data_IF_655271382214
#
_entry.id   IF_655271382214
#
_cell.length_a   1.000
_cell.length_b   1.000
_cell.length_c   1.000
_cell.angle_alpha   90.00
_cell.angle_beta   90.00
_cell.angle_gamma   90.00
#
_symmetry.space_group_name_H-M   'P 1'
#
loop_
_entity.id
_entity.type
_entity.pdbx_description
1 polymer ?
#
# COMPACT_ATOMS: atom_id res chain seq x y z
N UNK A 1 85.00 40.78 19.41
CA UNK A 1 84.54 41.37 20.53
C UNK A 1 84.09 40.62 21.49
N UNK A 2 83.72 41.26 22.73
CA UNK A 2 83.37 40.54 24.39
C UNK A 2 82.48 40.85 24.53
N UNK A 3 81.78 39.60 25.44
CA UNK A 3 80.56 40.00 26.33
C UNK A 3 79.55 38.90 26.55
N UNK A 4 80.44 37.55 26.99
CA UNK A 4 79.56 37.69 28.79
C UNK A 4 78.24 38.02 28.98
N UNK A 5 77.65 37.04 29.92
CA UNK A 5 76.17 36.75 30.26
C UNK A 5 75.65 35.14 30.48
N UNK A 6 76.36 34.96 31.46
CA UNK A 6 76.30 34.53 32.75
C UNK A 6 74.51 33.47 32.95
N UNK A 7 75.01 32.34 33.88
CA UNK A 7 73.94 31.44 33.36
C UNK A 7 73.30 31.89 35.00
N UNK A 8 71.79 31.43 34.76
CA UNK A 8 70.80 31.25 36.29
C UNK A 8 70.40 30.24 36.07
N UNK A 9 71.13 29.07 37.37
CA UNK A 9 69.87 28.21 38.07
C UNK A 9 68.56 28.66 38.88
N UNK A 10 67.66 28.13 38.68
CA UNK A 10 66.63 27.97 39.55
C UNK A 10 66.13 26.52 39.21
N UNK A 11 66.09 26.08 40.63
CA UNK A 11 66.10 24.68 41.22
C UNK A 11 64.52 25.52 41.69
N UNK A 12 63.41 24.51 41.22
CA UNK A 12 62.07 24.15 41.22
C UNK A 12 61.42 22.85 41.48
N UNK A 13 61.18 22.37 42.43
CA UNK A 13 60.90 21.04 42.36
C UNK A 13 59.84 20.33 41.99
N UNK A 14 60.11 19.09 40.99
CA UNK A 14 59.04 18.51 40.85
C UNK A 14 57.72 18.18 41.36
N UNK A 15 56.15 18.81 41.04
CA UNK A 15 55.27 18.84 41.63
C UNK A 15 54.51 17.91 40.53
N UNK A 16 54.92 16.52 40.96
CA UNK A 16 54.03 15.61 40.25
C UNK A 16 52.46 15.67 41.14
N UNK A 17 51.96 16.22 40.25
CA UNK A 17 50.28 16.03 40.81
C UNK A 17 50.00 14.93 40.51
N UNK A 18 49.66 13.98 41.81
CA UNK A 18 48.79 12.69 41.83
C UNK A 18 47.36 13.05 41.21
N UNK A 19 46.90 12.56 40.38
CA UNK A 19 45.99 12.33 39.94
C UNK A 19 45.12 11.83 41.35
N UNK A 20 44.45 12.37 41.75
CA UNK A 20 43.43 11.78 42.71
C UNK A 20 42.39 10.91 42.06
N UNK A 21 43.22 9.15 41.78
CA UNK A 21 42.13 8.50 41.46
C UNK A 21 41.23 8.53 42.99
N UNK A 22 40.02 8.45 43.02
CA UNK A 22 38.89 8.46 43.84
C UNK A 22 38.94 7.22 44.23
N UNK A 23 39.60 6.08 45.01
CA UNK A 23 39.24 5.22 45.16
C UNK A 23 38.61 4.98 46.33
N UNK A 24 37.06 4.13 46.29
CA UNK A 24 36.34 4.48 47.11
C UNK A 24 36.20 3.55 48.18
N UNK A 25 37.42 3.32 48.59
CA UNK A 25 37.89 2.53 49.91
C UNK A 25 38.95 2.77 50.34
N UNK A 26 38.17 3.34 51.82
CA UNK A 26 38.93 3.25 53.00
C UNK A 26 38.17 2.54 53.71
N UNK A 27 38.95 2.74 55.11
CA UNK A 27 39.07 1.20 55.82
C UNK A 27 37.91 0.80 57.01
N UNK A 28 36.91 0.53 56.36
CA UNK A 28 35.91 -0.33 57.57
C UNK A 28 35.86 -1.50 56.62
N UNK A 29 35.38 -2.55 57.49
CA UNK A 29 35.47 -3.79 56.59
C UNK A 29 34.11 -4.09 56.16
N UNK A 30 33.89 -3.69 55.11
CA UNK A 30 32.77 -3.76 54.62
C UNK A 30 32.74 -5.71 53.76
N UNK A 31 32.21 -6.03 54.66
CA UNK A 31 31.54 -7.88 53.96
C UNK A 31 31.79 -7.69 52.22
N UNK A 32 32.21 -8.44 51.86
CA UNK A 32 32.22 -8.75 49.71
C UNK A 32 30.95 -8.44 49.99
N UNK A 33 30.41 -7.95 49.29
CA UNK A 33 28.97 -7.28 48.31
C UNK A 33 28.36 -8.81 47.73
N UNK A 34 27.69 -8.95 48.90
CA UNK A 34 26.47 -10.05 48.76
C UNK A 34 26.09 -10.17 47.32
N UNK A 35 26.52 -10.91 46.28
CA UNK A 35 26.34 -11.03 44.82
C UNK A 35 24.60 -11.34 44.42
N UNK A 36 23.71 -11.58 45.42
CA UNK A 36 22.30 -11.91 45.60
C UNK A 36 21.42 -9.90 45.75
N UNK A 37 21.88 -9.62 46.53
CA UNK A 37 21.32 -8.60 46.86
C UNK A 37 22.24 -7.35 47.57
N UNK A 38 22.86 -6.48 47.17
CA UNK A 38 23.33 -5.38 47.86
C UNK A 38 22.80 -4.03 48.64
N UNK A 39 21.72 -4.34 49.16
CA UNK A 39 20.85 -3.56 49.76
C UNK A 39 20.63 -3.94 51.39
N UNK A 40 21.87 -5.12 51.47
CA UNK A 40 21.58 -5.75 52.55
C UNK A 40 22.26 -5.62 53.63
N UNK A 41 23.48 -4.62 53.59
CA UNK A 41 24.54 -4.18 54.22
C UNK A 41 24.89 -2.76 54.32
N UNK A 42 25.06 -2.42 55.89
CA UNK A 42 25.09 -0.50 56.09
C UNK A 42 24.45 0.22 55.77
N UNK A 43 24.58 1.68 56.91
CA UNK A 43 24.22 2.50 56.43
C UNK A 43 24.61 3.42 55.08
N UNK A 44 25.81 2.97 54.98
CA UNK A 44 26.68 3.51 53.75
C UNK A 44 25.85 3.25 52.03
N UNK A 45 25.60 1.97 52.23
CA UNK A 45 24.85 1.42 51.32
C UNK A 45 23.48 1.94 50.40
N UNK A 46 22.83 2.29 51.03
CA UNK A 46 21.62 2.73 51.02
C UNK A 46 21.61 3.83 49.69
N UNK A 47 23.04 4.97 48.92
CA UNK A 47 22.90 5.61 48.46
C UNK A 47 22.94 4.61 47.28
N UNK A 48 23.76 3.48 46.88
CA UNK A 48 23.92 2.44 45.80
C UNK A 48 23.09 1.65 45.54
N UNK A 49 21.99 1.25 46.72
CA UNK A 49 20.37 0.13 46.54
C UNK A 49 19.78 1.28 46.08
N UNK A 50 19.92 2.50 46.53
CA UNK A 50 18.89 3.50 45.63
C UNK A 50 19.23 3.69 44.22
N UNK A 51 20.54 3.67 43.93
CA UNK A 51 20.48 4.23 42.72
C UNK A 51 20.34 2.76 41.77
N UNK A 52 20.82 1.64 42.45
CA UNK A 52 19.97 0.57 41.58
C UNK A 52 18.82 0.35 41.67
N UNK A 53 17.68 0.13 42.05
CA UNK A 53 16.77 0.10 42.35
C UNK A 53 16.04 1.33 41.24
N UNK A 54 16.83 2.48 41.08
CA UNK A 54 16.31 3.67 39.73
C UNK A 54 16.52 2.82 38.26
N UNK A 55 17.71 2.26 38.68
CA UNK A 55 18.63 1.72 37.48
C UNK A 55 17.47 0.74 36.82
N UNK A 56 17.17 -0.51 37.92
CA UNK A 56 15.79 -1.93 37.71
C UNK A 56 14.64 -1.19 36.95
N UNK A 57 14.09 0.23 37.43
CA UNK A 57 12.90 0.92 37.07
C UNK A 57 13.26 1.22 35.83
N UNK A 58 14.52 1.93 35.55
CA UNK A 58 14.76 2.74 34.21
C UNK A 58 14.68 1.37 33.41
N UNK A 59 15.76 0.48 33.45
CA UNK A 59 15.19 -0.93 32.50
C UNK A 59 14.01 -1.43 32.39
N UNK A 60 13.60 -1.28 33.29
CA UNK A 60 11.62 -1.78 33.29
C UNK A 60 11.05 -0.97 32.24
N UNK A 61 11.00 0.14 32.10
CA UNK A 61 10.70 1.07 31.91
C UNK A 61 10.83 1.28 30.15
N UNK A 62 12.20 0.72 30.26
CA UNK A 62 13.10 0.65 28.65
C UNK A 62 12.29 -0.31 27.90
N UNK A 63 12.57 -1.70 28.92
CA UNK A 63 11.92 -2.45 28.08
C UNK A 63 10.54 -2.38 27.94
N UNK A 64 9.97 -2.12 28.83
CA UNK A 64 8.37 -2.07 28.32
C UNK A 64 7.94 -1.15 27.12
N UNK A 65 8.71 -0.13 27.04
CA UNK A 65 9.16 1.50 25.92
C UNK A 65 8.86 0.54 24.56
N UNK A 66 9.89 -0.23 24.51
CA UNK A 66 10.59 -0.77 23.14
C UNK A 66 9.61 -1.84 22.97
N UNK A 67 9.13 -3.20 24.19
CA UNK A 67 8.35 -3.80 23.36
C UNK A 67 6.48 -2.89 22.79
N UNK A 68 6.00 -2.06 23.60
CA UNK A 68 5.00 -1.43 23.05
C UNK A 68 5.52 -0.88 21.08
N UNK A 69 6.83 0.38 21.22
CA UNK A 69 7.46 0.14 19.75
C UNK A 69 7.08 -0.71 19.05
N UNK A 70 7.68 -2.24 19.59
CA UNK A 70 7.83 -3.31 18.65
C UNK A 70 6.50 -4.12 18.09
N UNK A 71 5.13 -4.22 18.95
CA UNK A 71 3.76 -3.98 19.18
C UNK A 71 3.38 -3.40 18.29
N UNK A 72 3.81 -1.89 18.08
CA UNK A 72 3.23 -0.94 17.46
C UNK A 72 3.42 -0.87 15.94
N UNK A 73 4.55 -1.18 15.79
CA UNK A 73 5.26 -1.23 14.47
C UNK A 73 4.36 -2.53 13.76
N UNK A 74 4.55 -3.55 14.84
CA UNK A 74 4.10 -4.95 14.08
C UNK A 74 2.54 -4.56 13.42
N UNK A 75 1.55 -4.09 14.66
CA UNK A 75 0.67 -3.44 13.99
C UNK A 75 0.02 -2.72 13.05
N UNK A 76 0.95 -1.43 12.64
CA UNK A 76 0.77 -0.67 11.65
C UNK A 76 1.41 -1.33 10.31
N UNK A 77 2.33 -2.09 10.18
CA UNK A 77 3.02 -2.89 9.32
C UNK A 77 1.56 -4.16 8.69
N UNK A 78 0.90 -4.79 10.01
CA UNK A 78 0.02 -5.60 9.42
C UNK A 78 -1.23 -4.83 8.35
N UNK A 79 -1.28 -3.42 9.35
CA UNK A 79 -2.53 -2.68 8.73
C UNK A 79 -2.16 -2.38 7.22
N UNK A 80 -1.00 -1.82 7.17
CA UNK A 80 -0.33 -1.84 5.53
C UNK A 80 -0.23 -2.37 5.16
N UNK A 81 0.20 -4.12 5.06
CA UNK A 81 -0.08 -4.94 4.08
C UNK A 81 -1.32 -5.09 3.85
N UNK A 82 -2.15 -5.41 4.82
CA UNK A 82 -4.27 -5.68 4.59
C UNK A 82 -4.45 -4.74 3.42
N UNK A 83 -4.00 -3.18 3.57
CA UNK A 83 -5.07 -1.94 2.94
C UNK A 83 -4.09 -2.46 1.43
N UNK A 84 -3.27 -2.89 1.43
CA UNK A 84 -1.86 -3.14 -0.01
C UNK A 84 -2.84 -4.18 -0.62
N UNK A 85 -3.14 -5.24 0.08
CA UNK A 85 -3.86 -6.58 -0.40
C UNK A 85 -5.35 -6.19 -0.74
N UNK A 86 -6.17 -5.49 -0.40
CA UNK A 86 -7.40 -4.95 -0.65
C UNK A 86 -7.33 -4.12 -1.91
N UNK A 87 -6.68 -3.19 -2.32
CA UNK A 87 -7.18 -2.66 -3.36
C UNK A 87 -7.11 -3.29 -4.63
N UNK A 88 -8.29 -3.28 -5.41
CA UNK A 88 -8.77 -3.42 -6.56
C UNK A 88 -9.22 -2.12 -7.11
N UNK A 89 -8.69 -2.62 -8.96
CA UNK A 89 -8.66 -1.38 -9.29
C UNK A 89 -8.41 -2.10 -10.71
N UNK A 90 -9.03 -1.96 -11.76
CA UNK A 90 -8.78 -2.11 -13.30
C UNK A 90 -9.39 -0.94 -14.20
N UNK A 91 -8.52 -0.77 -14.93
CA UNK A 91 -8.90 0.50 -16.06
C UNK A 91 -8.35 -0.52 -17.05
N UNK A 92 -9.16 -0.65 -18.58
CA UNK A 92 -9.16 -1.22 -19.63
C UNK A 92 -9.35 -0.89 -21.31
N UNK A 93 -9.23 -0.80 -22.27
CA UNK A 93 -9.77 -0.44 -23.33
C UNK A 93 -9.83 -1.27 -24.13
N UNK A 94 -10.55 -1.25 -25.29
CA UNK A 94 -10.63 -2.72 -26.29
C UNK A 94 -9.69 -3.38 -27.09
N UNK A 95 -9.02 -2.10 -27.82
CA UNK A 95 -7.78 -2.82 -28.51
C UNK A 95 -6.93 -1.39 -28.22
N UNK A 96 -5.41 -1.67 -29.06
CA UNK A 96 -4.83 -0.16 -29.02
C UNK A 96 -4.47 -0.12 -30.65
N UNK A 97 -5.56 -0.79 -31.54
CA UNK A 97 -5.45 -0.59 -32.80
C UNK A 97 -6.59 -0.99 -33.62
N UNK A 98 -6.71 -0.04 -34.54
CA UNK A 98 -7.82 0.12 -35.54
C UNK A 98 -8.77 -1.00 -35.46
N UNK A 99 -9.97 -1.54 -34.54
CA UNK A 99 -10.27 -2.73 -34.97
C UNK A 99 -12.11 -2.22 -34.00
N UNK A 100 -12.92 -3.04 -35.07
CA UNK A 100 -14.31 -3.40 -34.46
C UNK A 100 -14.57 -4.70 -34.47
N UNK A 101 -15.22 -4.90 -33.23
CA UNK A 101 -15.95 -6.77 -32.81
C UNK A 101 -17.14 -6.37 -33.27
N UNK A 102 -17.82 -7.08 -33.86
CA UNK A 102 -19.39 -7.70 -34.35
C UNK A 102 -19.10 -7.88 -35.32
N UNK A 103 -20.24 -7.95 -36.44
CA UNK A 103 -21.61 -8.13 -35.64
C UNK A 103 -22.06 -9.65 -35.13
N UNK A 104 -22.38 -10.22 -34.33
CA UNK A 104 -22.23 -10.75 -33.98
C UNK A 104 -24.01 -11.51 -34.00
N UNK A 105 -23.88 -13.38 -34.08
CA UNK A 105 -25.30 -13.64 -34.37
C UNK A 105 -25.65 -13.51 -32.56
N UNK A 106 -24.87 -13.84 -32.16
CA UNK A 106 -25.27 -14.50 -30.23
C UNK A 106 -24.86 -13.67 -29.34
N UNK A 107 -25.32 -13.26 -28.66
CA UNK A 107 -24.27 -12.38 -27.39
C UNK A 107 -23.01 -12.78 -27.03
N UNK A 108 -21.97 -11.98 -27.07
CA UNK A 108 -20.57 -12.28 -26.59
C UNK A 108 -20.13 -11.76 -25.48
N UNK A 109 -19.05 -12.45 -24.92
CA UNK A 109 -18.69 -11.90 -23.75
C UNK A 109 -17.19 -10.63 -24.57
N UNK A 110 -16.95 -9.57 -24.25
CA UNK A 110 -16.36 -8.67 -25.22
C UNK A 110 -14.81 -8.51 -24.28
N UNK A 111 -14.26 -8.62 -25.07
CA UNK A 111 -12.51 -9.22 -24.40
C UNK A 111 -11.87 -7.55 -24.50
N UNK A 112 -11.66 -6.95 -23.70
CA UNK A 112 -10.85 -5.83 -23.77
C UNK A 112 -8.98 -6.24 -23.32
N UNK A 113 -8.18 -5.91 -24.57
CA UNK A 113 -7.07 -6.46 -24.47
C UNK A 113 -6.12 -5.10 -24.09
N UNK A 114 -6.48 -3.93 -24.05
CA UNK A 114 -5.45 -2.96 -23.97
C UNK A 114 -5.60 -2.61 -22.37
N UNK A 115 -4.37 -2.91 -21.19
CA UNK A 115 -4.67 -2.61 -20.01
C UNK A 115 -3.75 -1.25 -19.31
N UNK A 116 -4.52 -0.39 -19.51
CA UNK A 116 -4.35 0.75 -18.40
C UNK A 116 -3.56 0.48 -16.80
N UNK A 117 -4.29 -0.18 -16.30
CA UNK A 117 -4.13 -0.66 -14.57
C UNK A 117 -4.99 -2.13 -14.77
N UNK A 118 -4.54 -2.71 -13.66
CA UNK A 118 -5.03 -4.15 -13.12
C UNK A 118 -4.64 -4.43 -12.00
N UNK A 119 -4.45 -3.70 -10.71
CA UNK A 119 -4.84 -3.63 -9.36
C UNK A 119 -5.09 -4.77 -8.89
N UNK A 120 -4.60 -5.59 -8.44
CA UNK A 120 -5.38 -7.22 -8.00
C UNK A 120 -5.62 -7.92 -8.67
N UNK A 121 -4.76 -8.04 -9.92
CA UNK A 121 -4.97 -8.69 -10.71
C UNK A 121 -6.24 -9.58 -11.16
N UNK A 122 -7.39 -9.00 -11.09
CA UNK A 122 -8.54 -9.42 -10.93
C UNK A 122 -9.12 -9.05 -12.30
N UNK A 123 -9.06 -8.96 -13.03
CA UNK A 123 -9.25 -8.36 -14.62
C UNK A 123 -8.51 -9.81 -15.35
N UNK A 124 -9.10 -10.75 -16.47
CA UNK A 124 -8.48 -11.08 -17.52
C UNK A 124 -8.75 -11.02 -18.24
N UNK A 125 -7.44 -10.40 -19.03
CA UNK A 125 -7.42 -10.11 -20.64
C UNK A 125 -7.47 -11.33 -21.98
N UNK A 126 -7.24 -12.41 -21.44
CA UNK A 126 -7.68 -13.47 -22.41
C UNK A 126 -9.32 -13.44 -22.29
N UNK A 127 -10.30 -13.72 -21.43
CA UNK A 127 -11.32 -13.98 -21.16
C UNK A 127 -12.15 -12.76 -20.98
N UNK A 128 -12.08 -11.75 -20.70
CA UNK A 128 -12.66 -10.22 -20.82
C UNK A 128 -13.65 -10.24 -19.00
N UNK A 129 -13.04 -11.33 -18.39
CA UNK A 129 -14.14 -11.12 -17.05
C UNK A 129 -13.11 -10.16 -15.90
N UNK A 130 -13.77 -9.53 -15.24
CA UNK A 130 -13.28 -9.13 -14.09
C UNK A 130 -14.09 -10.03 -13.09
N UNK A 131 -13.25 -10.65 -12.37
CA UNK A 131 -13.74 -11.66 -11.10
C UNK A 131 -13.35 -10.99 -9.56
N UNK A 132 -14.40 -10.60 -8.88
CA UNK A 132 -14.60 -9.93 -7.85
C UNK A 132 -13.41 -10.70 -6.93
N UNK A 133 -12.08 -9.99 -6.29
CA UNK A 133 -11.64 -10.63 -5.16
C UNK A 133 -11.85 -10.24 -4.20
N UNK A 134 -12.60 -9.79 -3.51
CA UNK A 134 -12.92 -9.24 -2.40
C UNK A 134 -14.65 -8.69 -2.20
N UNK A 135 -15.86 -9.16 -1.24
CA UNK A 135 -16.61 -8.66 -0.97
C UNK A 135 -16.65 -7.16 -0.79
N UNK A 136 -17.67 -6.29 -1.32
CA UNK A 136 -17.80 -4.87 -0.84
C UNK A 136 -18.67 -4.03 -1.78
N UNK A 137 -18.58 -2.80 -1.79
CA UNK A 137 -19.08 -2.04 -2.98
C UNK A 137 -18.16 -1.53 -3.76
N UNK A 138 -18.24 -1.88 -5.16
CA UNK A 138 -17.46 -1.35 -6.38
C UNK A 138 -18.32 -0.14 -6.99
N UNK A 139 -17.19 0.84 -7.83
CA UNK A 139 -17.59 1.60 -8.59
C UNK A 139 -17.42 0.97 -9.90
N UNK A 140 -18.17 0.54 -11.10
CA UNK A 140 -18.09 0.14 -12.33
C UNK A 140 -18.50 0.78 -13.60
N UNK A 141 -17.42 1.18 -14.42
CA UNK A 141 -17.99 2.22 -15.64
C UNK A 141 -17.58 1.44 -17.05
N UNK A 142 -18.53 1.58 -18.48
CA UNK A 142 -18.30 1.33 -19.27
C UNK A 142 -18.21 1.69 -20.39
N UNK A 143 -17.82 2.47 -21.77
CA UNK A 143 -18.46 3.03 -22.48
C UNK A 143 -18.39 1.95 -23.67
N UNK A 144 -19.18 2.16 -24.06
CA UNK A 144 -19.63 2.11 -25.75
C UNK A 144 -19.60 2.90 -26.98
N UNK A 145 -18.62 2.43 -27.90
CA UNK A 145 -18.60 3.61 -29.04
C UNK A 145 -18.59 2.40 -30.05
N UNK A 146 -19.38 3.40 -31.57
CA UNK A 146 -19.20 2.24 -32.49
C UNK A 146 -19.07 3.45 -33.55
N UNK A 147 -18.14 2.93 -35.18
CA UNK A 147 -18.49 4.11 -36.07
C UNK A 147 -19.43 3.24 -37.18
N UNK A 148 -20.33 3.84 -37.96
CA UNK A 148 -21.47 2.93 -38.86
C UNK A 148 -20.40 2.65 -40.09
N UNK A 149 -19.01 2.86 -40.52
CA UNK A 149 -17.82 2.18 -41.43
C UNK A 149 -18.13 3.12 -42.84
N UNK A 150 -19.43 3.23 -42.89
CA UNK A 150 -19.42 4.36 -44.25
C UNK A 150 -20.67 5.23 -44.14
N UNK A 151 -20.41 6.14 -44.60
CA UNK A 151 -22.01 6.95 -44.89
C UNK A 151 -23.58 6.69 -45.14
N UNK A 152 -24.36 7.07 -44.54
CA UNK A 152 -25.49 6.21 -44.47
C UNK A 152 -25.90 4.74 -43.94
N UNK A 153 -24.52 4.22 -43.77
CA UNK A 153 -24.99 2.55 -43.11
C UNK A 153 -25.66 2.97 -41.59
N UNK A 154 -26.05 1.78 -41.29
CA UNK A 154 -26.81 1.74 -39.74
C UNK A 154 -25.63 1.57 -38.68
N UNK A 155 -25.86 2.66 -37.92
CA UNK A 155 -24.61 2.56 -37.05
C UNK A 155 -26.03 1.98 -35.58
N UNK A 156 -25.19 0.62 -35.16
CA UNK A 156 -25.78 -0.12 -33.89
C UNK A 156 -24.55 -0.80 -32.88
N UNK A 157 -24.84 0.24 -31.89
CA UNK A 157 -23.97 -0.03 -30.84
C UNK A 157 -24.60 -0.24 -29.54
N UNK A 158 -24.32 -1.51 -28.62
CA UNK A 158 -25.45 -1.97 -27.74
C UNK A 158 -24.41 -2.97 -26.82
N UNK A 159 -23.91 -2.55 -25.76
CA UNK A 159 -23.77 -3.56 -24.70
C UNK A 159 -23.84 -3.70 -23.54
N UNK A 160 -23.84 -5.02 -22.96
CA UNK A 160 -24.88 -5.13 -21.55
C UNK A 160 -23.60 -5.05 -20.36
N UNK A 161 -23.19 -4.33 -19.40
CA UNK A 161 -22.39 -5.17 -17.98
C UNK A 161 -23.75 -5.96 -17.14
N UNK A 162 -22.82 -7.31 -16.63
CA UNK A 162 -23.45 -8.25 -16.38
C UNK A 162 -22.56 -8.84 -14.99
N UNK A 163 -23.50 -9.35 -14.39
CA UNK A 163 -22.79 -10.10 -12.93
C UNK A 163 -23.75 -11.11 -13.12
N UNK A 164 -22.64 -12.63 -13.28
CA UNK A 164 -22.53 -13.88 -13.61
C UNK A 164 -23.72 -14.15 -14.62
N UNK A 165 -23.91 -13.44 -15.20
CA UNK A 165 -24.79 -13.92 -16.40
C UNK A 165 -25.71 -12.85 -16.87
N UNK A 166 -26.12 -12.35 -15.64
CA UNK A 166 -27.58 -11.21 -15.83
C UNK A 166 -27.06 -10.11 -15.95
N UNK A 167 -27.69 -9.39 -16.68
CA UNK A 167 -27.75 -7.56 -16.84
C UNK A 167 -27.81 -6.75 -16.12
N UNK A 168 -27.05 -5.91 -15.43
CA UNK A 168 -26.96 -5.05 -14.24
C UNK A 168 -27.45 -3.92 -14.92
N UNK A 169 -27.05 -3.24 -16.34
CA UNK A 169 -27.11 -2.15 -16.83
C UNK A 169 -27.27 -2.61 -18.50
N UNK A 170 -27.61 -1.64 -19.40
CA UNK A 170 -27.42 -1.55 -20.84
C UNK A 170 -27.17 -0.31 -21.53
N UNK A 171 -26.44 -0.19 -22.29
CA UNK A 171 -26.46 0.74 -23.14
C UNK A 171 -26.57 0.73 -24.87
N UNK A 172 -27.81 1.16 -25.65
CA UNK A 172 -28.14 0.76 -26.64
C UNK A 172 -28.63 1.91 -27.47
N UNK A 173 -27.96 2.20 -28.38
CA UNK A 173 -28.14 3.16 -29.59
C UNK A 173 -28.23 2.32 -31.08
N UNK A 174 -28.59 2.44 -31.70
CA UNK A 174 -29.38 2.44 -32.89
C UNK A 174 -29.77 3.42 -33.77
N UNK A 175 -29.24 3.96 -34.91
CA UNK A 175 -29.59 4.91 -35.68
C UNK A 175 -28.83 5.12 -37.23
N UNK A 176 -29.36 5.64 -38.20
CA UNK A 176 -29.46 5.33 -39.52
C UNK A 176 -28.29 6.88 -40.18
N UNK A 177 -28.35 7.68 -39.30
CA UNK A 177 -27.51 8.72 -39.82
C UNK A 177 -26.65 9.38 -39.25
N UNK A 178 -26.57 8.38 -38.19
CA UNK A 178 -24.90 9.29 -37.56
C UNK A 178 -23.61 7.96 -37.68
N UNK A 179 -22.54 8.64 -37.95
CA UNK A 179 -21.45 7.82 -38.21
C UNK A 179 -20.94 7.33 -37.20
N UNK A 180 -20.81 8.23 -36.45
CA UNK A 180 -20.36 7.55 -34.77
C UNK A 180 -21.35 7.93 -33.55
N UNK A 181 -20.77 7.01 -32.64
CA UNK A 181 -21.56 7.58 -31.09
C UNK A 181 -21.55 6.66 -30.10
N UNK A 182 -21.33 7.56 -29.12
CA UNK A 182 -20.93 6.67 -27.81
C UNK A 182 -21.88 7.23 -26.47
N UNK A 183 -21.54 5.99 -25.75
CA UNK A 183 -22.64 6.12 -24.50
C UNK A 183 -21.86 5.86 -23.49
N UNK A 184 -22.06 6.08 -22.14
CA UNK A 184 -21.01 5.44 -20.98
C UNK A 184 -22.20 5.69 -20.07
N UNK A 185 -22.03 4.07 -19.11
CA UNK A 185 -22.78 3.85 -18.01
C UNK A 185 -21.57 3.72 -16.90
N UNK A 186 -22.77 4.37 -15.81
CA UNK A 186 -21.56 4.06 -14.25
C UNK A 186 -22.84 3.83 -13.52
N UNK A 187 -22.25 2.61 -12.82
CA UNK A 187 -22.89 1.87 -11.76
C UNK A 187 -22.61 1.80 -10.45
N UNK A 188 -22.99 1.58 -9.13
CA UNK A 188 -22.01 1.21 -7.80
C UNK A 188 -22.97 -0.41 -8.05
N UNK A 189 -22.16 -1.04 -7.36
CA UNK A 189 -22.88 -2.21 -7.05
C UNK A 189 -21.93 -2.80 -5.79
N UNK A 190 -23.05 -3.76 -5.32
CA UNK A 190 -22.64 -4.53 -4.38
C UNK A 190 -22.34 -6.08 -4.72
N UNK A 191 -21.04 -6.40 -4.35
CA UNK A 191 -20.59 -7.74 -5.26
C UNK A 191 -20.06 -8.70 -4.41
N UNK A 192 -19.85 -9.78 -4.54
CA UNK A 192 -19.40 -11.11 -3.62
C UNK A 192 -17.91 -11.49 -3.84
N UNK A 193 -17.43 -12.17 -3.24
CA UNK A 193 -15.92 -13.06 -4.08
C UNK A 193 -16.86 -14.05 -4.51
N UNK A 194 -16.27 -13.81 -6.19
CA UNK A 194 -15.93 -14.70 -6.82
C UNK A 194 -17.40 -14.58 -7.71
N UNK A 195 -18.11 -13.19 -7.99
CA UNK A 195 -18.55 -12.73 -8.73
C UNK A 195 -17.93 -12.29 -10.29
N UNK A 196 -18.33 -12.79 -11.40
CA UNK A 196 -18.08 -12.44 -12.01
C UNK A 196 -18.75 -11.25 -12.95
N UNK A 197 -17.72 -9.97 -13.29
CA UNK A 197 -18.27 -8.79 -13.97
C UNK A 197 -17.99 -9.23 -15.42
N UNK A 198 -18.90 -8.94 -16.15
CA UNK A 198 -18.97 -8.99 -17.98
C UNK A 198 -19.34 -8.14 -18.56
N UNK A 199 -18.30 -7.28 -19.51
CA UNK A 199 -19.42 -6.80 -20.95
C UNK A 199 -19.56 -7.69 -21.91
N UNK A 200 -21.03 -7.61 -22.42
CA UNK A 200 -21.78 -8.44 -22.94
C UNK A 200 -21.96 -7.83 -24.17
N UNK A 201 -21.63 -7.95 -25.69
CA UNK A 201 -22.01 -6.85 -26.95
C UNK A 201 -23.40 -7.99 -27.54
N UNK A 202 -24.11 -7.12 -27.84
CA UNK A 202 -25.57 -7.86 -27.76
C UNK A 202 -25.30 -8.17 -29.43
N UNK A 203 -26.65 -9.24 -30.11
CA UNK A 203 -26.91 -9.49 -31.48
C UNK A 203 -26.88 -8.28 -32.48
N UNK A 204 -25.98 -8.00 -33.57
CA UNK A 204 -26.08 -7.46 -34.58
C UNK A 204 -25.83 -5.89 -34.26
N UNK A 205 -24.57 -5.80 -33.19
CA UNK A 205 -24.40 -4.83 -32.37
C UNK A 205 -23.00 -4.41 -32.84
N UNK A 206 -21.95 -3.59 -32.45
CA UNK A 206 -20.56 -3.28 -32.77
C UNK A 206 -20.06 -2.82 -31.73
N UNK A 207 -18.54 -2.97 -31.50
CA UNK A 207 -17.95 -2.07 -31.09
C UNK A 207 -16.48 -1.67 -31.56
N UNK A 208 -16.43 -0.32 -31.86
CA UNK A 208 -15.00 -0.35 -32.84
C UNK A 208 -14.18 0.61 -31.62
N UNK A 209 -12.56 0.15 -31.95
CA UNK A 209 -11.94 0.86 -30.87
C UNK A 209 -10.44 1.54 -32.24
N UNK A 210 -9.44 1.98 -31.72
CA UNK A 210 -8.20 2.33 -32.14
C UNK A 210 -7.05 2.78 -30.90
N UNK A 211 -6.21 3.49 -31.13
CA UNK A 211 -5.39 4.11 -30.66
C UNK A 211 -5.75 5.46 -29.51
N UNK A 212 -6.86 5.60 -29.82
CA UNK A 212 -7.27 6.91 -28.80
C UNK A 212 -8.33 5.88 -27.82
N UNK A 213 -8.89 4.53 -27.75
CA UNK A 213 -9.31 3.74 -27.05
C UNK A 213 -10.30 4.65 -26.60
N UNK A 214 -11.24 4.71 -27.10
CA UNK A 214 -13.16 5.17 -26.91
C UNK A 214 -13.76 4.21 -26.21
N UNK A 215 -13.70 2.55 -26.04
CA UNK A 215 -14.33 1.29 -25.52
C UNK A 215 -13.42 1.19 -24.28
N UNK A 216 -13.52 1.84 -23.30
CA UNK A 216 -13.36 1.13 -21.98
C UNK A 216 -14.47 0.56 -21.19
N UNK A 217 -13.36 0.12 -20.22
CA UNK A 217 -14.23 -1.20 -19.06
C UNK A 217 -13.26 -0.53 -17.69
N UNK A 218 -13.78 -0.16 -16.63
CA UNK A 218 -13.21 0.43 -15.90
C UNK A 218 -14.00 -0.03 -14.36
N UNK A 219 -13.28 -0.07 -13.10
CA UNK A 219 -13.87 -0.77 -11.80
C UNK A 219 -13.03 -0.91 -11.02
N UNK A 220 -13.65 -0.27 -9.59
CA UNK A 220 -12.63 -0.23 -8.37
C UNK A 220 -13.61 -0.07 -7.30
N UNK A 221 -12.80 -0.71 -6.08
CA UNK A 221 -13.25 -1.37 -5.01
C UNK A 221 -13.17 -0.04 -4.40
N UNK A 222 -14.45 0.67 -3.67
CA UNK A 222 -14.93 1.99 -3.04
C UNK A 222 -14.53 1.46 -1.52
N UNK A 223 -15.21 0.26 -0.75
CA UNK A 223 -14.52 -0.25 0.53
C UNK A 223 -15.02 -1.91 0.14
N UNK A 224 -14.50 -2.68 1.22
CA UNK A 224 -14.51 -3.72 1.37
C UNK A 224 -15.36 -4.03 2.30
N UNK A 225 -16.23 -5.30 2.54
CA UNK A 225 -17.50 -5.76 3.12
C UNK A 225 -17.16 -6.77 3.98
N UNK A 226 -17.88 -6.99 5.35
CA UNK A 226 -17.44 -8.48 6.14
C UNK A 226 -17.81 -9.63 4.73
#
# INVERSE_FOLDING_TARGET
MKGKGVVLFFVLPLVLGQQKIFNWDTPGQTLPPDPINPCLTDQDSCGCCVMQRKKWQLEGYLNSSMNSLEDSLARAQNTLRNIRENRVAFSVALTDRRRCVGPVRTAINVVYQSIFINIGEAYNSSTGVFTVPRSGVYNLAFTVFSDAGSPGALLSVCASIRRNGVALAALREVYAQDQEDQATAVLLAQLSVGDRITISLQPSCWLCDDQNHYNTFSGFLLYATE
#
